data_IF_175495623541
#
_entry.id   IF_175495623541
#
_cell.length_a   1.000
_cell.length_b   1.000
_cell.length_c   1.000
_cell.angle_alpha   90.00
_cell.angle_beta   90.00
_cell.angle_gamma   90.00
#
_symmetry.space_group_name_H-M   'P 1'
#
loop_
_entity.id
_entity.type
_entity.pdbx_description
1 polymer ?
#
# COMPACT_ATOMS: atom_id res chain seq x y z
N UNK A 1 -1.66 3.36 -1.78
CA UNK A 1 -1.13 2.94 -3.42
C UNK A 1 -1.97 2.29 -3.81
N UNK A 2 -2.04 1.93 -5.56
CA UNK A 2 -3.14 0.96 -5.62
C UNK A 2 -2.48 -0.39 -6.55
N UNK A 3 -2.88 -1.35 -5.52
CA UNK A 3 -2.62 -2.81 -5.28
C UNK A 3 -2.36 -3.95 -6.94
N UNK A 4 -3.30 -3.14 -8.16
CA UNK A 4 -3.49 -3.39 -9.04
C UNK A 4 -2.35 -2.86 -10.22
N UNK A 5 -2.24 -2.13 -10.10
CA UNK A 5 -0.97 -1.20 -10.62
C UNK A 5 0.68 -2.02 -9.94
N UNK A 6 0.30 -2.20 -9.22
CA UNK A 6 1.51 -2.96 -8.45
C UNK A 6 1.56 -4.15 -9.22
N UNK A 7 0.35 -5.17 -9.59
CA UNK A 7 0.49 -6.46 -10.20
C UNK A 7 1.14 -6.50 -11.43
N UNK A 8 0.71 -5.10 -12.19
CA UNK A 8 0.96 -5.18 -13.59
C UNK A 8 2.18 -4.61 -13.88
N UNK A 9 2.90 -3.91 -12.31
CA UNK A 9 4.57 -3.57 -12.88
C UNK A 9 4.96 -5.18 -11.88
N UNK A 10 4.58 -6.06 -11.66
CA UNK A 10 5.27 -7.26 -11.22
C UNK A 10 5.36 -7.92 -12.36
N UNK A 11 4.00 -8.07 -13.33
CA UNK A 11 3.71 -8.93 -14.40
C UNK A 11 4.84 -8.48 -16.33
N UNK A 12 4.93 -7.28 -16.19
CA UNK A 12 6.26 -6.21 -16.50
C UNK A 12 7.28 -7.07 -16.20
N UNK A 13 7.88 -6.81 -15.02
CA UNK A 13 8.81 -7.30 -15.05
C UNK A 13 9.36 -8.54 -14.83
N UNK A 14 8.84 -9.35 -13.78
CA UNK A 14 8.34 -11.50 -13.93
C UNK A 14 7.69 -11.69 -15.01
N UNK A 15 8.69 -11.89 -16.39
CA UNK A 15 7.28 -12.46 -17.78
C UNK A 15 7.02 -13.71 -17.47
N UNK A 16 7.78 -14.45 -16.38
CA UNK A 16 7.23 -15.80 -15.46
C UNK A 16 5.87 -15.56 -15.01
N UNK A 17 6.40 -14.61 -14.34
CA UNK A 17 4.74 -14.45 -13.34
C UNK A 17 3.55 -14.32 -13.77
N UNK A 18 3.04 -13.88 -14.78
CA UNK A 18 1.84 -14.37 -15.50
C UNK A 18 1.66 -15.70 -15.70
N UNK A 19 2.41 -17.08 -15.91
CA UNK A 19 2.16 -18.20 -15.37
C UNK A 19 1.63 -19.00 -13.90
N UNK A 20 2.66 -18.07 -13.18
CA UNK A 20 2.86 -18.37 -11.66
C UNK A 20 1.72 -17.66 -10.56
N UNK A 21 1.02 -16.64 -11.33
CA UNK A 21 -0.18 -16.17 -10.96
C UNK A 21 -1.38 -16.40 -11.76
N UNK A 22 -1.11 -17.22 -13.26
CA UNK A 22 -2.47 -17.41 -14.06
C UNK A 22 -3.68 -18.43 -13.12
N UNK A 23 -3.31 -19.37 -12.03
CA UNK A 23 -3.80 -19.57 -11.32
C UNK A 23 -4.77 -18.60 -10.27
N UNK A 24 -4.73 -17.41 -10.45
CA UNK A 24 -5.04 -16.22 -9.44
C UNK A 24 -5.57 -14.96 -10.24
N UNK A 25 -6.25 -15.51 -11.17
CA UNK A 25 -6.27 -14.17 -12.27
C UNK A 25 -7.14 -13.65 -11.38
N UNK A 26 -7.44 -12.05 -11.54
CA UNK A 26 -8.67 -11.63 -10.69
C UNK A 26 -10.11 -12.09 -10.62
N UNK A 27 -10.39 -12.96 -12.01
CA UNK A 27 -12.33 -13.80 -12.00
C UNK A 27 -11.88 -14.82 -10.80
N UNK A 28 -10.63 -15.30 -10.87
CA UNK A 28 -10.51 -16.70 -9.50
C UNK A 28 -11.14 -16.41 -8.30
N UNK A 29 -9.83 -14.74 -8.20
CA UNK A 29 -9.63 -14.36 -7.17
C UNK A 29 -11.52 -13.37 -6.73
N UNK A 30 -12.20 -13.00 -7.68
CA UNK A 30 -13.46 -12.61 -7.46
C UNK A 30 -14.31 -13.54 -7.16
N UNK A 31 -14.54 -14.74 -8.28
CA UNK A 31 -14.93 -16.06 -8.27
C UNK A 31 -15.27 -17.01 -7.01
N UNK A 32 -13.87 -17.07 -6.66
CA UNK A 32 -13.57 -18.15 -5.58
C UNK A 32 -13.93 -17.20 -3.71
N UNK A 33 -12.75 -15.63 -3.86
CA UNK A 33 -12.57 -14.82 -2.79
C UNK A 33 -14.01 -14.10 -2.33
N UNK A 34 -15.51 -14.68 -3.38
CA UNK A 34 -16.46 -14.29 -3.15
C UNK A 34 -17.13 -15.16 -1.81
N UNK A 35 -16.88 -16.15 -1.31
CA UNK A 35 -16.65 -17.06 0.10
C UNK A 35 -16.14 -16.58 0.90
N UNK A 36 -14.95 -15.48 0.89
CA UNK A 36 -14.41 -14.41 2.17
C UNK A 36 -14.85 -13.25 1.96
N UNK A 37 -16.03 -13.21 2.22
CA UNK A 37 -17.37 -11.64 2.35
C UNK A 37 -16.52 -11.28 3.61
N UNK A 38 -14.93 -10.73 3.43
CA UNK A 38 -14.39 -9.73 4.59
C UNK A 38 -13.48 -9.25 3.99
N UNK A 39 -12.98 -7.60 4.10
CA UNK A 39 -12.33 -6.70 3.31
C UNK A 39 -11.18 -6.81 4.26
N UNK A 40 -11.35 -7.56 5.27
CA UNK A 40 -10.44 -8.00 6.30
C UNK A 40 -9.70 -8.99 6.07
N UNK A 41 -10.17 -9.82 5.45
CA UNK A 41 -8.92 -11.36 4.88
C UNK A 41 -8.07 -10.58 3.53
N UNK A 42 -8.25 -9.72 2.60
CA UNK A 42 -8.05 -9.68 1.74
C UNK A 42 -6.29 -9.37 1.95
N UNK A 43 -5.53 -9.22 2.61
CA UNK A 43 -4.36 -8.83 2.94
C UNK A 43 -3.47 -10.30 3.13
N UNK A 44 -4.38 -11.00 4.21
CA UNK A 44 -4.29 -12.63 4.54
C UNK A 44 -4.23 -13.53 3.38
N UNK A 45 -5.72 -13.48 2.25
CA UNK A 45 -5.37 -14.08 0.56
C UNK A 45 -4.18 -13.40 -0.07
N UNK A 46 -4.11 -12.33 0.11
CA UNK A 46 -2.92 -12.13 -1.62
C UNK A 46 -1.76 -12.08 -0.52
N UNK A 47 -1.32 -12.52 0.40
CA UNK A 47 0.13 -12.64 1.14
C UNK A 47 -0.21 -14.54 1.08
N UNK A 48 -1.15 -15.27 1.24
CA UNK A 48 -1.35 -16.72 0.85
C UNK A 48 -1.21 -16.89 -1.17
N UNK A 49 -1.74 -16.10 -2.17
CA UNK A 49 -1.34 -15.79 -3.08
C UNK A 49 0.28 -15.65 -3.48
N UNK A 50 0.83 -14.89 -2.87
CA UNK A 50 2.28 -14.30 -3.37
C UNK A 50 3.10 -15.44 -3.04
N UNK A 51 2.86 -16.18 -1.26
CA UNK A 51 3.77 -17.34 -0.83
C UNK A 51 3.11 -18.52 -1.72
N UNK A 52 2.32 -18.90 -2.20
CA UNK A 52 1.79 -19.95 -2.97
C UNK A 52 1.93 -20.09 -4.52
N UNK A 53 2.37 -18.96 -5.24
CA UNK A 53 3.05 -18.34 -6.27
C UNK A 53 4.44 -18.51 -6.64
N UNK A 54 4.97 -17.86 -5.67
CA UNK A 54 6.50 -17.52 -5.44
C UNK A 54 7.26 -19.05 -4.82
N UNK A 55 6.24 -19.71 -3.71
CA UNK A 55 6.98 -20.38 -2.78
C UNK A 55 7.66 -19.22 -1.57
N UNK A 56 8.95 -20.08 -1.36
CA UNK A 56 9.83 -19.15 -0.30
C UNK A 56 10.74 -17.77 -1.11
N UNK A 57 11.00 -18.58 -2.39
CA UNK A 57 12.02 -17.83 -3.06
C UNK A 57 11.35 -16.87 -3.86
N UNK A 58 11.54 -15.61 -3.50
CA UNK A 58 10.95 -14.96 -4.62
C UNK A 58 12.34 -14.52 -5.52
N UNK A 59 12.15 -14.43 -6.71
CA UNK A 59 12.57 -13.71 -7.76
C UNK A 59 13.39 -12.12 -7.45
N UNK A 60 14.26 -12.09 -7.37
CA UNK A 60 15.64 -10.89 -6.87
C UNK A 60 14.36 -9.61 -7.59
N UNK A 61 13.92 -9.00 -8.93
CA UNK A 61 13.62 -8.40 -9.64
C UNK A 61 11.90 -8.15 -8.64
N UNK A 62 11.41 -9.25 -8.54
CA UNK A 62 9.63 -9.00 -7.78
C UNK A 62 10.22 -8.69 -6.33
N UNK A 63 11.11 -9.23 -5.77
CA UNK A 63 11.31 -8.84 -4.26
C UNK A 63 11.97 -7.18 -4.49
N UNK A 64 12.25 -6.91 -4.96
CA UNK A 64 12.87 -5.41 -5.29
C UNK A 64 11.43 -4.46 -5.49
N UNK A 65 10.54 -5.25 -6.50
CA UNK A 65 9.46 -4.18 -6.36
C UNK A 65 8.67 -4.07 -5.35
N UNK A 66 8.14 -5.72 -4.35
CA UNK A 66 8.02 -5.01 -3.36
C UNK A 66 8.10 -4.82 -2.23
N UNK A 67 9.81 -4.49 -2.63
CA UNK A 67 10.73 -3.40 -1.17
C UNK A 67 10.18 -2.27 -1.52
N UNK A 68 10.53 -1.73 -2.91
CA UNK A 68 9.92 -0.47 -2.69
C UNK A 68 8.71 -0.41 -2.71
N UNK A 69 7.58 -0.28 -2.71
CA UNK A 69 6.01 -0.38 -1.93
C UNK A 69 6.11 -0.32 -0.87
N UNK A 70 6.27 -1.43 -0.50
CA UNK A 70 6.45 -1.25 0.68
C UNK A 70 7.55 -0.27 1.59
N UNK A 71 8.27 0.77 1.28
CA UNK A 71 8.96 1.62 1.44
C UNK A 71 7.77 3.19 1.39
N UNK A 72 7.19 2.89 0.21
CA UNK A 72 5.91 3.89 -0.37
C UNK A 72 4.58 3.84 0.84
N UNK A 73 4.39 2.49 1.23
CA UNK A 73 3.57 2.19 1.97
C UNK A 73 3.81 2.62 3.69
N UNK A 74 4.96 2.80 3.82
CA UNK A 74 5.62 3.05 5.09
C UNK A 74 5.61 4.89 5.30
N UNK A 75 5.88 5.58 4.31
CA UNK A 75 5.59 6.74 4.02
C UNK A 75 4.51 7.45 3.91
N UNK A 76 3.51 6.32 3.25
CA UNK A 76 2.27 7.06 3.41
C UNK A 76 1.24 6.66 4.54
N UNK A 77 1.96 5.26 5.28
CA UNK A 77 1.56 5.34 6.40
C UNK A 77 1.62 6.42 8.03
N UNK A 78 2.78 6.41 7.90
CA UNK A 78 3.61 7.85 8.79
C UNK A 78 3.04 8.95 8.92
N UNK A 79 2.77 9.80 7.44
CA UNK A 79 2.08 11.00 7.04
C UNK A 79 0.70 10.90 7.26
N UNK A 80 -0.14 10.06 7.04
CA UNK A 80 -1.37 10.12 7.48
C UNK A 80 -1.75 9.91 8.92
N UNK A 81 -1.05 8.71 9.33
CA UNK A 81 -1.11 8.74 10.97
C UNK A 81 -0.68 10.04 12.13
N UNK A 82 0.15 10.60 10.93
CA UNK A 82 0.87 12.20 11.54
C UNK A 82 -0.58 13.35 11.36
N UNK A 83 -0.79 13.02 10.02
CA UNK A 83 -1.85 14.18 9.77
C UNK A 83 -3.22 14.07 10.72
N UNK A 84 -3.60 12.76 10.72
CA UNK A 84 -4.99 12.56 11.50
C UNK A 84 -4.01 12.86 13.14
N UNK A 85 -3.59 12.74 13.74
CA UNK A 85 -2.85 13.04 15.26
C UNK A 85 -3.28 14.49 15.19
N UNK A 86 -2.20 15.12 14.81
CA UNK A 86 -1.96 16.56 14.33
C UNK A 86 -3.00 17.86 14.48
N UNK A 87 -4.24 16.93 14.60
CA UNK A 87 -5.97 17.69 14.68
C UNK A 87 -6.32 19.10 13.39
N UNK A 88 -5.38 18.97 12.35
CA UNK A 88 -5.50 20.38 11.18
C UNK A 88 -6.74 19.84 10.36
N UNK A 89 -6.84 18.53 9.98
CA UNK A 89 -7.84 18.26 8.90
C UNK A 89 -9.04 18.40 9.89
N UNK A 90 -9.96 18.81 9.17
CA UNK A 90 -11.40 19.04 8.86
C UNK A 90 -12.48 17.87 9.86
N UNK A 91 -12.98 18.00 10.63
CA UNK A 91 -13.98 17.20 11.29
C UNK A 91 -14.90 16.68 10.09
N UNK A 92 -15.42 17.29 9.35
CA UNK A 92 -15.92 16.41 8.13
C UNK A 92 -15.26 15.90 6.79
N UNK A 93 -14.17 15.99 6.93
CA UNK A 93 -13.41 14.78 6.55
C UNK A 93 -12.36 13.95 6.97
N UNK A 94 -12.34 14.15 8.12
CA UNK A 94 -11.71 13.48 9.20
C UNK A 94 -11.56 11.77 9.00
N UNK A 95 -13.23 11.44 8.99
CA UNK A 95 -13.25 9.38 9.06
C UNK A 95 -12.46 8.95 7.61
N UNK A 96 -12.15 10.06 6.38
CA UNK A 96 -11.91 9.87 5.05
C UNK A 96 -10.39 9.55 5.38
N UNK A 97 -9.85 10.47 6.29
CA UNK A 97 -8.05 10.22 6.58
C UNK A 97 -7.93 9.39 7.58
N UNK A 98 -8.81 8.96 8.34
CA UNK A 98 -8.72 7.74 9.09
C UNK A 98 -8.57 6.62 8.86
N UNK A 99 -9.94 6.74 7.79
CA UNK A 99 -9.96 5.72 6.81
C UNK A 99 -8.19 5.27 5.74
N UNK A 100 -8.26 6.06 4.99
CA UNK A 100 -6.39 6.06 4.87
C UNK A 100 -5.58 5.35 5.67
N UNK A 101 -5.38 6.08 6.67
CA UNK A 101 -4.30 5.53 7.76
C UNK A 101 -4.91 4.12 7.66
N UNK A 102 -5.61 3.84 7.98
CA UNK A 102 -5.75 2.51 8.12
C UNK A 102 -5.92 1.38 6.79
N UNK A 103 -6.17 1.85 6.04
CA UNK A 103 -5.51 1.26 4.92
C UNK A 103 -3.81 1.20 4.38
N UNK A 104 -3.22 2.07 4.94
CA UNK A 104 -1.84 2.17 4.40
C UNK A 104 -1.12 1.44 5.76
N UNK A 105 -1.86 1.13 7.20
CA UNK A 105 -1.20 0.47 7.75
C UNK A 105 -1.49 -1.36 7.70
N UNK A 106 -2.93 -1.76 6.89
CA UNK A 106 -3.18 -2.93 6.40
C UNK A 106 -1.81 -3.23 4.88
N UNK A 107 -1.88 -2.43 4.57
CA UNK A 107 -0.97 -2.66 3.34
C UNK A 107 0.53 -2.72 3.68
N UNK A 108 0.92 -2.22 5.05
CA UNK A 108 2.63 -2.52 5.04
C UNK A 108 2.64 -3.76 6.06
N UNK A 109 1.49 -4.19 6.48
CA UNK A 109 1.40 -5.54 7.01
C UNK A 109 1.25 -6.91 5.82
N UNK A 110 0.61 -6.01 4.97
CA UNK A 110 0.78 -7.34 3.69
C UNK A 110 1.66 -7.47 2.95
N UNK A 111 2.91 -6.18 2.63
CA UNK A 111 4.04 -6.10 2.33
C UNK A 111 5.05 -7.20 2.74
N UNK A 112 4.92 -7.04 4.32
CA UNK A 112 6.20 -7.40 5.54
C UNK A 112 5.72 -9.02 5.26
N UNK A 113 4.49 -9.34 5.11
CA UNK A 113 3.79 -10.94 5.05
C UNK A 113 4.67 -11.82 3.79
N UNK A 114 4.40 -11.21 2.86
CA UNK A 114 4.55 -11.23 1.29
C UNK A 114 6.16 -11.42 1.07
N UNK A 115 7.02 -10.41 2.07
CA UNK A 115 8.30 -10.32 1.71
C UNK A 115 9.10 -11.55 2.84
N UNK A 116 8.25 -12.09 3.58
CA UNK A 116 8.60 -12.92 5.04
C UNK A 116 9.22 -11.83 6.12
N UNK A 117 9.06 -10.60 6.15
CA UNK A 117 9.53 -9.72 7.45
C UNK A 117 8.61 -10.01 8.44
N UNK A 118 9.45 -9.13 9.75
CA UNK A 118 8.75 -8.93 11.05
C UNK A 118 8.50 -7.58 11.12
N UNK A 119 7.33 -7.55 11.72
CA UNK A 119 6.84 -5.71 11.66
C UNK A 119 7.49 -5.04 11.80
N UNK A 120 7.54 -3.96 11.23
CA UNK A 120 8.36 -2.74 11.11
C UNK A 120 9.62 -2.65 10.95
N UNK A 121 10.40 -4.06 10.38
CA UNK A 121 11.92 -4.73 10.10
C UNK A 121 12.79 -3.63 9.44
N UNK A 122 11.85 -2.99 8.26
CA UNK A 122 12.48 -2.43 7.38
C UNK A 122 12.24 -0.35 7.23
N UNK A 123 11.45 -0.54 8.50
CA UNK A 123 10.73 1.09 8.13
C UNK A 123 11.80 1.69 8.33
N UNK A 124 12.10 2.83 7.17
CA UNK A 124 12.90 4.08 7.30
C UNK A 124 12.54 4.99 8.46
N UNK A 125 13.08 5.87 8.86
CA UNK A 125 13.10 7.26 9.65
C UNK A 125 12.60 7.98 8.78
N UNK A 126 11.35 9.04 8.96
CA UNK A 126 11.12 9.56 7.65
C UNK A 126 10.98 11.25 8.66
N UNK A 127 11.49 11.94 7.73
CA UNK A 127 11.72 13.51 8.26
C UNK A 127 10.52 14.16 7.29
N UNK A 128 9.91 15.55 7.46
CA UNK A 128 8.77 16.58 6.97
C UNK A 128 9.63 17.54 6.74
N UNK A 129 10.91 18.00 7.60
CA UNK A 129 11.62 19.08 7.34
C UNK A 129 11.69 20.16 6.27
N UNK A 130 11.55 19.23 5.15
CA UNK A 130 11.16 20.51 3.69
C UNK A 130 9.77 20.58 3.60
N UNK A 131 9.19 20.37 4.34
CA UNK A 131 7.43 20.67 4.14
C UNK A 131 7.13 21.27 5.79
N UNK A 132 7.47 21.78 6.12
CA UNK A 132 7.40 22.10 7.53
C UNK A 132 5.78 22.98 8.18
N UNK A 133 5.52 23.26 7.34
CA UNK A 133 3.79 23.19 7.54
C UNK A 133 2.62 21.72 7.28
N UNK A 134 3.31 21.12 6.75
CA UNK A 134 2.77 20.10 6.68
C UNK A 134 1.66 19.17 7.67
N UNK A 135 2.37 19.69 8.61
CA UNK A 135 1.04 19.35 9.88
C UNK A 135 1.03 20.29 10.84
N UNK A 136 0.17 21.64 10.30
CA UNK A 136 -0.02 22.68 11.00
C UNK A 136 -0.26 23.55 10.20
N UNK A 137 -1.16 23.43 8.96
CA UNK A 137 -1.28 23.88 7.74
C UNK A 137 -2.65 23.12 7.02
N UNK A 138 -3.75 22.69 7.30
CA UNK A 138 -4.09 22.08 6.17
C UNK A 138 -5.27 22.98 5.26
N UNK A 139 -4.57 22.99 3.75
CA UNK A 139 -4.88 23.60 2.82
C UNK A 139 -5.58 22.04 1.91
N UNK A 140 -6.35 22.62 1.65
CA UNK A 140 -7.67 22.05 0.82
C UNK A 140 -7.15 21.74 -0.93
N UNK A 141 -7.18 20.84 -1.33
CA UNK A 141 -6.35 20.44 -2.50
C UNK A 141 -6.95 21.76 -3.88
N UNK A 142 -8.41 22.38 -3.86
CA UNK A 142 -8.71 23.32 -4.70
C UNK A 142 -7.64 24.33 -4.53
N UNK A 143 -7.26 24.68 -3.96
CA UNK A 143 -6.18 26.09 -3.39
C UNK A 143 -4.90 25.91 -4.55
N UNK A 144 -4.48 24.71 -4.55
CA UNK A 144 -3.56 24.37 -5.76
C UNK A 144 -4.02 24.31 -7.01
N UNK A 145 -5.34 24.51 -7.53
CA UNK A 145 -5.67 24.46 -8.87
C UNK A 145 -5.10 25.42 -9.57
N UNK A 146 -4.98 26.80 -8.86
CA UNK A 146 -4.70 28.19 -9.17
C UNK A 146 -3.29 28.46 -9.28
N UNK A 147 -2.55 27.39 -8.84
CA UNK A 147 -0.83 27.42 -9.06
C UNK A 147 -0.35 26.85 -10.05
N UNK A 148 -0.84 26.03 -10.31
CA UNK A 148 -0.24 25.19 -11.52
C UNK A 148 -1.26 25.68 -12.87
N UNK A 149 -1.48 26.70 -12.50
CA UNK A 149 -1.94 27.41 -14.28
C UNK A 149 -1.08 28.55 -14.81
N UNK A 150 0.06 28.78 -13.64
CA UNK A 150 1.25 29.83 -14.79
C UNK A 150 2.19 28.55 -15.33
#
# INVERSE_FOLDING_TARGET
MNLFELFAKIDELDPESGERLSFYNRRHILKNGAKATALAALPTLFASVVNKAYGADLPTQTRGVLEYALTLEYLEADYYMKGVQSGIIPQSQREVFETISKHETAHVRLLEGALGLSADAKKPKFTYAAYPDVFTNYQPSWLYRNLLKT
#
